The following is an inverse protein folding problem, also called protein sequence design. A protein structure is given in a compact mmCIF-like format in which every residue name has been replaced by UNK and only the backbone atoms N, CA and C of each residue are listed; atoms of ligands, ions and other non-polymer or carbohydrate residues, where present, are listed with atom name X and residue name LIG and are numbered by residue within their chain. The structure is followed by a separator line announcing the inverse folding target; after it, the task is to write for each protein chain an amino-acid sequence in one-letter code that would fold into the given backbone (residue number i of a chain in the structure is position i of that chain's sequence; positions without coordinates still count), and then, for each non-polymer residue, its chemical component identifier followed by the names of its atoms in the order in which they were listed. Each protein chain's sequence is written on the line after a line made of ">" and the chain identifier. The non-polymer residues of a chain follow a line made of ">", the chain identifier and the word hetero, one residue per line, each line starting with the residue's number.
data_IF_878338212706
#
_entry.id   IF_878338212706
#
_cell.length_a   1.000
_cell.length_b   1.000
_cell.length_c   1.000
_cell.angle_alpha   90.00
_cell.angle_beta   90.00
_cell.angle_gamma   90.00
#
_symmetry.space_group_name_H-M   'P 1'
#
loop_
_entity.id
_entity.type
_entity.pdbx_description
1 polymer ?
#
# COMPACT_ATOMS: atom_id res chain seq x y z
N UNK A 1 3.62 -21.71 -15.63
CA UNK A 1 4.97 -22.09 -15.98
C UNK A 1 5.03 -21.44 -17.28
N UNK A 2 5.72 -20.21 -17.45
CA UNK A 2 6.75 -19.34 -18.97
C UNK A 2 7.00 -20.33 -19.51
N UNK A 3 6.86 -21.15 -20.20
CA UNK A 3 8.75 -21.88 -21.10
C UNK A 3 9.55 -20.84 -21.96
N UNK A 4 11.18 -21.83 -21.52
CA UNK A 4 11.60 -21.17 -22.55
C UNK A 4 11.21 -20.59 -24.33
N UNK A 5 10.68 -21.62 -24.59
CA UNK A 5 10.02 -21.13 -26.05
C UNK A 5 8.99 -20.39 -25.93
N UNK A 6 8.32 -20.54 -24.99
CA UNK A 6 7.32 -18.73 -24.98
C UNK A 6 7.41 -17.55 -24.89
N UNK A 7 8.68 -17.66 -24.01
CA UNK A 7 9.24 -15.79 -23.95
C UNK A 7 10.48 -16.03 -25.14
N UNK A 8 10.74 -16.64 -25.70
CA UNK A 8 11.49 -16.43 -27.48
C UNK A 8 10.03 -16.37 -28.50
N UNK A 9 9.37 -16.80 -28.18
CA UNK A 9 7.63 -16.24 -28.97
C UNK A 9 7.45 -14.79 -28.75
N UNK A 10 7.34 -14.70 -27.61
CA UNK A 10 7.31 -13.22 -27.23
C UNK A 10 8.39 -11.94 -27.48
N UNK A 11 9.65 -12.29 -27.39
CA UNK A 11 10.50 -11.66 -27.75
C UNK A 11 10.41 -11.16 -29.38
N UNK A 12 9.89 -12.62 -30.55
CA UNK A 12 9.73 -12.51 -31.81
C UNK A 12 8.61 -11.46 -32.19
N UNK A 13 7.58 -12.19 -31.08
CA UNK A 13 6.21 -10.93 -31.74
C UNK A 13 6.64 -9.26 -31.38
N UNK A 14 7.28 -9.39 -29.99
CA UNK A 14 7.85 -7.91 -29.84
C UNK A 14 8.38 -7.70 -30.81
N UNK A 15 9.35 -8.04 -31.30
CA UNK A 15 10.36 -7.37 -32.49
C UNK A 15 9.76 -6.99 -33.71
N UNK A 16 8.64 -8.29 -34.36
CA UNK A 16 8.15 -8.17 -35.32
C UNK A 16 6.82 -6.63 -35.43
N UNK A 17 6.05 -6.46 -34.13
CA UNK A 17 5.32 -5.81 -33.98
C UNK A 17 6.04 -3.96 -33.58
N UNK A 18 7.34 -4.11 -33.41
CA UNK A 18 8.15 -2.80 -33.18
C UNK A 18 8.75 -1.91 -34.40
N UNK A 19 8.32 -0.77 -34.86
CA UNK A 19 9.18 -0.05 -36.16
C UNK A 19 10.36 0.20 -35.74
N UNK A 20 10.71 0.36 -34.05
CA UNK A 20 12.17 -0.18 -33.59
C UNK A 20 12.85 -1.15 -33.83
N UNK A 21 14.40 -1.07 -33.88
CA UNK A 21 15.39 -2.20 -33.30
C UNK A 21 15.39 -1.99 -32.13
N UNK A 22 14.42 -3.66 -31.57
CA UNK A 22 14.89 -3.79 -30.24
C UNK A 22 15.76 -5.00 -29.87
N UNK A 23 16.69 -4.42 -28.98
CA UNK A 23 17.92 -5.68 -28.94
C UNK A 23 17.69 -6.20 -27.34
N UNK A 24 16.93 -7.41 -27.10
CA UNK A 24 16.57 -7.83 -25.78
C UNK A 24 17.81 -9.02 -25.52
N UNK A 25 18.27 -8.55 -24.12
CA UNK A 25 19.48 -9.60 -23.51
C UNK A 25 18.61 -10.80 -23.30
N UNK A 26 18.86 -11.78 -23.90
CA UNK A 26 17.51 -12.97 -23.18
C UNK A 26 18.56 -13.71 -22.08
N UNK A 27 20.21 -13.75 -21.70
CA UNK A 27 20.45 -14.03 -20.43
C UNK A 27 19.68 -13.29 -19.22
N UNK A 28 20.00 -12.02 -19.49
CA UNK A 28 19.58 -11.28 -18.38
C UNK A 28 17.96 -11.72 -17.75
N UNK A 29 17.29 -11.72 -19.34
CA UNK A 29 15.73 -11.86 -18.69
C UNK A 29 15.62 -13.13 -18.45
N UNK A 30 16.52 -14.39 -18.92
CA UNK A 30 16.30 -15.89 -18.55
C UNK A 30 16.42 -15.63 -16.95
N UNK A 31 18.00 -15.14 -16.44
CA UNK A 31 18.26 -14.86 -14.95
C UNK A 31 16.85 -14.45 -14.65
N UNK A 32 16.37 -12.83 -14.81
CA UNK A 32 15.38 -12.42 -14.11
C UNK A 32 14.00 -13.46 -13.71
N UNK A 33 13.59 -14.11 -14.72
CA UNK A 33 12.79 -14.69 -14.68
C UNK A 33 13.00 -16.07 -13.38
N UNK A 34 14.45 -16.80 -13.78
CA UNK A 34 14.37 -17.78 -13.19
C UNK A 34 14.43 -17.32 -11.78
N UNK A 35 15.17 -16.43 -11.32
CA UNK A 35 14.88 -15.68 -9.85
C UNK A 35 13.46 -15.05 -9.14
N UNK A 36 12.75 -14.79 -10.26
CA UNK A 36 11.21 -14.52 -9.70
C UNK A 36 10.33 -15.81 -9.57
N UNK A 37 10.78 -16.86 -10.42
CA UNK A 37 10.08 -18.39 -10.43
C UNK A 37 10.40 -19.07 -9.16
N UNK A 38 11.82 -18.82 -8.86
CA UNK A 38 12.17 -19.64 -7.31
C UNK A 38 11.59 -18.47 -6.56
N UNK A 39 10.96 -17.36 -6.56
CA UNK A 39 10.55 -16.50 -5.67
C UNK A 39 9.07 -16.29 -5.88
N UNK A 40 8.62 -17.20 -7.00
CA UNK A 40 6.89 -16.99 -6.89
C UNK A 40 5.86 -17.83 -5.32
N UNK A 41 6.77 -17.38 -4.42
CA UNK A 41 6.03 -17.82 -3.37
C UNK A 41 5.08 -17.26 -3.12
N UNK A 42 4.07 -18.42 -2.81
CA UNK A 42 2.64 -18.51 -3.04
C UNK A 42 2.59 -17.52 -1.77
N UNK A 43 1.20 -16.73 -2.22
CA UNK A 43 0.91 -15.49 -1.23
C UNK A 43 0.86 -15.81 0.57
N UNK A 44 0.56 -17.23 0.33
CA UNK A 44 0.58 -18.15 1.48
C UNK A 44 1.95 -17.49 2.70
N UNK A 45 3.22 -18.13 2.04
CA UNK A 45 4.19 -17.95 2.18
C UNK A 45 4.91 -16.67 2.84
N UNK A 46 4.31 -15.81 2.09
CA UNK A 46 4.57 -14.39 2.34
C UNK A 46 3.97 -13.69 3.45
N UNK A 47 2.57 -14.16 3.68
CA UNK A 47 1.75 -13.81 5.08
C UNK A 47 2.01 -14.71 5.80
N UNK A 48 3.16 -15.61 5.72
CA UNK A 48 3.35 -16.92 6.97
C UNK A 48 4.43 -16.20 7.02
N UNK A 49 5.30 -15.34 6.39
CA UNK A 49 6.79 -15.13 6.63
C UNK A 49 6.42 -13.55 8.07
N UNK A 50 5.65 -12.85 7.16
CA UNK A 50 4.86 -11.75 8.17
C UNK A 50 4.97 -11.83 9.78
N UNK A 51 4.01 -13.06 9.31
CA UNK A 51 3.11 -13.55 10.67
C UNK A 51 4.26 -13.69 11.81
N UNK A 52 5.25 -14.99 11.41
CA UNK A 52 6.19 -15.30 11.79
C UNK A 52 7.32 -14.68 12.38
N UNK A 53 7.60 -13.57 11.67
CA UNK A 53 8.25 -12.32 12.10
C UNK A 53 7.82 -11.30 13.07
N UNK A 54 6.66 -11.26 12.93
CA UNK A 54 5.53 -10.26 14.10
C UNK A 54 6.07 -11.07 15.27
N UNK A 55 5.27 -13.00 15.42
CA UNK A 55 5.18 -13.42 16.42
C UNK A 55 6.51 -13.67 17.00
N UNK A 56 7.54 -13.83 16.20
CA UNK A 56 9.15 -14.01 16.72
C UNK A 56 9.64 -12.58 17.77
N UNK A 57 9.18 -11.56 17.23
CA UNK A 57 9.51 -10.01 17.71
C UNK A 57 8.40 -10.26 19.37
N UNK A 58 7.38 -10.38 18.68
CA UNK A 58 6.85 -10.47 20.50
C UNK A 58 7.00 -11.37 21.28
N UNK A 59 7.27 -12.52 21.39
CA UNK A 59 7.74 -13.55 21.76
C UNK A 59 9.25 -13.54 22.27
N UNK A 60 10.13 -12.78 21.83
CA UNK A 60 11.39 -12.12 22.09
C UNK A 60 11.10 -10.98 23.17
N UNK A 61 10.19 -10.05 22.73
CA UNK A 61 10.18 -8.83 23.76
C UNK A 61 9.27 -10.06 25.16
N UNK A 62 8.84 -10.74 25.03
CA UNK A 62 7.84 -11.59 25.94
C UNK A 62 8.86 -11.76 26.75
N UNK A 63 10.03 -12.55 25.93
CA UNK A 63 11.40 -12.84 26.96
C UNK A 63 12.34 -12.28 27.76
N UNK A 64 12.57 -10.96 26.82
CA UNK A 64 12.96 -9.95 27.36
C UNK A 64 12.36 -9.36 28.97
N UNK A 65 11.39 -9.31 28.70
CA UNK A 65 10.08 -9.03 29.81
C UNK A 65 10.61 -10.27 31.22
N UNK A 66 10.30 -11.33 30.81
CA UNK A 66 9.89 -12.19 31.97
C UNK A 66 11.74 -12.86 32.36
N UNK A 67 12.44 -12.28 31.81
CA UNK A 67 14.06 -12.47 32.08
C UNK A 67 14.80 -11.37 32.80
N UNK A 68 14.00 -10.10 32.58
CA UNK A 68 14.15 -8.95 33.57
C UNK A 68 15.71 -8.22 32.76
N UNK A 69 16.08 -8.96 31.70
CA UNK A 69 16.82 -8.12 30.72
C UNK A 69 16.71 -6.82 30.25
N UNK A 70 15.75 -6.31 30.75
CA UNK A 70 15.52 -4.95 29.85
C UNK A 70 15.67 -4.13 31.21
N UNK A 71 16.24 -3.98 32.30
CA UNK A 71 16.74 -3.46 32.98
C UNK A 71 18.39 -2.53 32.19
N UNK A 72 18.76 -3.11 31.78
CA UNK A 72 20.26 -2.52 31.97
C UNK A 72 19.84 -1.65 29.84
N UNK A 73 19.87 -0.28 30.28
CA UNK A 73 19.79 0.80 28.60
C UNK A 73 20.47 0.54 27.87
N UNK A 74 21.98 0.03 28.23
CA UNK A 74 23.28 -0.70 27.43
C UNK A 74 22.97 -1.23 26.99
N UNK A 75 22.62 -2.49 27.51
CA UNK A 75 22.60 -3.56 27.13
C UNK A 75 21.73 -3.07 25.80
N UNK A 76 20.34 -3.22 26.11
CA UNK A 76 19.19 -2.63 25.38
C UNK A 76 19.27 -2.28 24.11
N UNK A 77 20.24 -1.40 24.34
CA UNK A 77 20.94 -0.15 22.99
C UNK A 77 21.73 -0.80 22.28
N UNK A 78 22.57 -1.65 22.90
CA UNK A 78 23.80 -2.52 21.83
C UNK A 78 23.19 -3.39 21.29
N UNK A 79 22.81 -4.27 21.88
CA UNK A 79 22.08 -5.46 21.31
C UNK A 79 20.35 -4.87 19.98
N UNK A 80 20.00 -3.84 20.62
CA UNK A 80 19.28 -2.83 19.59
C UNK A 80 20.03 -2.70 18.00
N UNK A 81 21.05 -1.72 18.14
CA UNK A 81 21.86 -1.61 17.14
C UNK A 81 22.10 -2.74 16.78
N UNK A 82 22.37 -3.72 16.88
CA UNK A 82 23.54 -5.25 16.21
C UNK A 82 21.98 -5.90 15.89
N UNK A 83 21.29 -5.87 16.11
CA UNK A 83 19.54 -6.95 15.92
C UNK A 83 19.26 -5.63 14.50
N UNK A 84 18.94 -4.69 14.16
CA UNK A 84 19.27 -4.18 13.09
C UNK A 84 20.10 -4.10 12.10
N UNK A 85 21.52 -4.02 12.25
CA UNK A 85 22.54 -3.67 11.25
C UNK A 85 22.43 -5.19 11.01
N UNK A 86 22.04 -6.30 11.40
CA UNK A 86 21.94 -8.15 11.86
C UNK A 86 21.00 -7.86 10.67
N UNK A 87 19.33 -7.11 11.04
CA UNK A 87 18.56 -7.59 9.88
C UNK A 87 18.60 -6.93 8.17
N UNK A 88 19.70 -5.74 8.29
CA UNK A 88 19.66 -5.36 7.07
C UNK A 88 20.85 -5.86 6.24
N UNK A 89 21.68 -6.47 6.78
CA UNK A 89 22.66 -7.64 6.47
C UNK A 89 22.20 -9.07 5.64
N UNK A 90 21.70 -9.06 7.08
CA UNK A 90 20.24 -10.57 6.63
C UNK A 90 19.90 -10.24 5.37
N UNK A 91 19.10 -9.31 4.84
CA UNK A 91 18.11 -8.47 3.88
C UNK A 91 19.07 -8.60 2.68
N UNK A 92 20.50 -8.67 2.31
CA UNK A 92 21.24 -8.74 1.54
C UNK A 92 21.24 -10.17 1.21
N UNK A 93 21.36 -11.22 2.02
CA UNK A 93 21.81 -12.60 1.76
C UNK A 93 21.16 -13.40 0.91
N UNK A 94 20.09 -12.99 0.03
CA UNK A 94 19.51 -13.48 -1.07
C UNK A 94 17.79 -13.75 -1.02
N UNK A 95 17.35 -14.15 -1.76
CA UNK A 95 15.87 -14.01 -1.69
C UNK A 95 15.00 -15.82 -1.04
N UNK A 96 15.98 -15.91 0.11
CA UNK A 96 15.24 -17.40 0.63
C UNK A 96 14.17 -16.57 1.68
N UNK A 97 13.10 -17.45 1.55
CA UNK A 97 11.96 -17.20 3.17
C UNK A 97 12.72 -16.83 4.05
N UNK A 98 13.43 -17.55 4.29
CA UNK A 98 13.89 -17.94 5.91
C UNK A 98 14.66 -16.59 6.20
N UNK A 99 15.60 -16.21 5.27
CA UNK A 99 16.20 -15.01 5.56
C UNK A 99 15.44 -13.34 5.31
N UNK A 100 14.35 -13.53 4.83
CA UNK A 100 13.30 -12.55 4.67
C UNK A 100 12.79 -12.53 6.15
N UNK A 101 12.49 -13.76 6.68
CA UNK A 101 11.90 -13.46 8.01
C UNK A 101 12.39 -13.15 9.05
N UNK A 102 13.91 -13.69 9.59
CA UNK A 102 14.80 -13.66 10.16
C UNK A 102 14.68 -12.14 10.16
N UNK A 103 15.39 -11.33 9.14
CA UNK A 103 16.08 -9.74 9.23
C UNK A 103 14.60 -9.30 9.08
N UNK A 104 13.46 -9.57 9.21
CA UNK A 104 12.27 -8.82 9.33
C UNK A 104 12.06 -8.96 11.02
N UNK A 105 12.04 -9.98 12.03
CA UNK A 105 12.23 -10.43 12.91
C UNK A 105 13.16 -10.10 13.71
N UNK A 106 14.39 -9.54 13.21
CA UNK A 106 15.67 -8.45 13.98
C UNK A 106 15.45 -7.79 14.08
N UNK A 107 14.74 -6.67 12.75
CA UNK A 107 14.84 -5.72 12.33
C UNK A 107 13.33 -5.40 13.81
N UNK A 108 12.39 -6.04 13.65
CA UNK A 108 11.55 -5.26 14.84
C UNK A 108 11.67 -5.29 16.26
N UNK A 109 12.65 -6.93 16.37
CA UNK A 109 13.35 -6.68 17.87
C UNK A 109 14.34 -5.92 18.14
N UNK A 110 14.95 -5.87 17.34
CA UNK A 110 16.10 -3.95 17.46
C UNK A 110 15.44 -3.02 17.66
N UNK A 111 14.67 -2.57 17.03
CA UNK A 111 13.19 -1.83 17.11
C UNK A 111 12.50 -1.59 18.31
N UNK A 112 12.13 -2.68 19.08
CA UNK A 112 11.64 -3.12 20.03
C UNK A 112 12.87 -3.07 21.61
N UNK A 113 13.82 -3.39 21.61
CA UNK A 113 15.07 -2.80 22.12
C UNK A 113 15.23 -1.22 22.31
N UNK A 114 15.37 -0.93 20.92
CA UNK A 114 15.73 0.77 21.06
C UNK A 114 14.65 1.70 21.97
N UNK A 115 13.43 1.08 21.80
CA UNK A 115 12.35 1.94 22.32
C UNK A 115 12.38 1.74 23.82
N UNK A 116 12.39 0.84 24.13
CA UNK A 116 12.84 0.40 25.56
C UNK A 116 14.29 1.23 26.76
N UNK A 117 14.84 0.99 25.64
CA UNK A 117 16.37 1.79 25.67
C UNK A 117 16.36 3.39 26.12
N UNK A 118 15.55 3.71 25.04
CA UNK A 118 15.20 4.96 24.99
C UNK A 118 14.14 5.87 26.35
N UNK A 119 13.71 4.98 26.38
CA UNK A 119 12.77 5.29 27.72
C UNK A 119 13.87 5.44 29.23
N UNK A 120 14.59 4.43 29.26
CA UNK A 120 15.61 4.23 30.15
C UNK A 120 17.01 4.88 30.14
N UNK A 121 17.19 5.50 29.02
CA UNK A 121 17.80 7.01 29.13
C UNK A 121 17.27 8.14 29.34
N UNK A 122 16.56 8.07 29.34
CA UNK A 122 15.61 9.47 29.12
C UNK A 122 15.43 10.01 27.82
N UNK A 123 15.80 9.55 26.99
CA UNK A 123 15.30 10.08 25.64
C UNK A 123 14.39 10.80 25.20
N UNK A 124 14.54 12.41 24.23
CA UNK A 124 12.81 13.26 24.30
C UNK A 124 12.56 11.97 23.15
N UNK A 125 11.33 11.32 23.29
CA UNK A 125 10.07 10.92 22.30
C UNK A 125 10.21 11.44 20.68
N UNK A 126 10.87 12.78 21.05
CA UNK A 126 10.96 13.54 19.49
C UNK A 126 12.72 12.70 18.75
N UNK A 127 13.55 12.54 20.06
CA UNK A 127 14.85 12.31 19.24
C UNK A 127 14.16 10.77 19.17
N UNK A 128 13.65 10.26 19.66
CA UNK A 128 13.54 8.25 19.84
C UNK A 128 13.23 8.58 18.05
N UNK A 129 11.91 9.31 17.62
CA UNK A 129 10.88 8.98 16.97
C UNK A 129 11.40 9.63 15.43
N UNK A 130 12.92 10.62 15.92
CA UNK A 130 13.54 10.74 14.61
C UNK A 130 14.38 10.02 14.29
N UNK A 131 15.15 9.34 15.39
CA UNK A 131 15.87 8.43 15.25
C UNK A 131 15.79 7.30 14.52
N UNK A 132 14.35 6.45 14.91
CA UNK A 132 13.71 5.56 14.04
C UNK A 132 13.55 6.26 12.45
N UNK A 133 12.90 7.46 12.12
CA UNK A 133 13.04 7.63 10.61
C UNK A 133 14.13 8.21 9.65
N UNK A 134 15.00 8.29 10.26
CA UNK A 134 16.53 8.22 9.64
C UNK A 134 17.18 6.25 9.49
N UNK A 135 16.27 6.02 10.76
CA UNK A 135 17.19 4.54 10.65
C UNK A 135 15.93 3.64 9.07
N UNK A 136 14.94 3.82 9.10
CA UNK A 136 13.88 3.61 8.14
C UNK A 136 14.03 3.89 6.93
N UNK A 137 14.44 5.03 6.62
CA UNK A 137 15.09 5.66 5.28
C UNK A 137 16.26 5.38 5.22
N UNK A 138 17.17 5.25 5.99
CA UNK A 138 18.98 4.09 5.48
C UNK A 138 18.50 3.21 5.20
N UNK A 139 17.64 1.82 5.90
CA UNK A 139 16.98 0.80 5.54
C UNK A 139 16.37 0.72 3.96
N UNK A 140 15.30 1.76 4.02
CA UNK A 140 15.14 1.54 2.20
C UNK A 140 16.18 1.89 0.97
N UNK A 141 17.43 2.59 1.23
CA UNK A 141 18.39 2.92 0.20
C UNK A 141 19.31 1.46 0.93
N UNK A 142 19.56 1.07 1.35
CA UNK A 142 20.32 -0.21 2.21
C UNK A 142 20.08 -1.51 1.89
N UNK A 143 18.69 -1.58 1.89
CA UNK A 143 18.61 -3.18 2.34
C UNK A 143 17.69 -3.66 0.79
N UNK A 144 17.97 -4.98 0.70
CA UNK A 144 17.44 -5.49 -0.66
C UNK A 144 16.36 -6.67 -0.81
N UNK A 145 15.93 -6.50 0.50
CA UNK A 145 14.77 -7.66 1.18
C UNK A 145 13.47 -6.93 0.64
N UNK A 146 12.44 -7.07 0.10
CA UNK A 146 11.30 -7.41 -0.26
C UNK A 146 10.07 -6.81 1.20
N UNK A 147 10.74 -7.61 2.30
CA UNK A 147 9.93 -7.79 3.58
C UNK A 147 10.66 -6.91 4.42
N UNK A 148 11.85 -6.55 4.26
CA UNK A 148 12.70 -5.27 5.49
C UNK A 148 12.22 -3.66 5.17
N UNK A 149 12.04 -4.09 3.68
CA UNK A 149 11.60 -2.43 2.89
C UNK A 149 9.99 -2.41 2.75
N UNK A 150 9.32 -3.23 3.08
CA UNK A 150 7.74 -2.82 2.93
C UNK A 150 7.78 -2.81 4.21
N UNK A 151 8.11 -3.26 5.73
CA UNK A 151 8.34 -2.90 7.49
C UNK A 151 8.94 -1.34 7.47
N UNK A 152 9.73 -0.63 6.64
CA UNK A 152 10.58 0.59 6.90
C UNK A 152 9.53 1.26 6.39
N UNK A 153 8.68 0.87 5.43
CA UNK A 153 7.77 2.64 4.88
C UNK A 153 6.48 2.33 6.01
N UNK A 154 5.89 0.84 5.85
CA UNK A 154 5.13 0.84 7.72
C UNK A 154 5.50 1.80 8.83
N UNK A 155 6.82 1.34 9.20
CA UNK A 155 7.29 1.91 10.55
C UNK A 155 7.75 3.31 10.28
N UNK A 156 7.99 3.75 8.85
CA UNK A 156 8.50 5.35 8.59
C UNK A 156 7.02 6.22 8.38
N UNK A 157 6.21 5.55 8.31
CA UNK A 157 4.63 6.41 8.19
C UNK A 157 4.35 6.20 9.42
N UNK A 158 4.49 5.31 10.29
CA UNK A 158 3.64 5.32 11.60
C UNK A 158 4.46 6.64 12.55
N UNK A 159 5.47 6.32 12.49
CA UNK A 159 6.77 7.15 13.15
C UNK A 159 6.39 8.52 12.97
N UNK A 160 6.18 9.13 11.54
CA UNK A 160 5.84 10.36 11.08
C UNK A 160 4.75 11.22 11.76
N UNK A 161 3.57 10.26 11.76
CA UNK A 161 1.96 9.95 12.56
C UNK A 161 2.38 10.29 13.98
N UNK A 162 3.12 9.28 14.22
CA UNK A 162 3.38 9.10 16.15
C UNK A 162 3.68 10.63 16.65
N UNK A 163 5.02 11.07 15.92
CA UNK A 163 5.55 12.40 15.95
C UNK A 163 4.96 13.91 15.16
N UNK A 164 3.59 13.71 14.78
CA UNK A 164 2.49 14.54 14.51
C UNK A 164 2.08 15.06 15.68
N UNK A 165 1.15 13.57 16.14
CA UNK A 165 0.41 13.47 17.23
C UNK A 165 1.06 13.80 18.49
N UNK A 166 2.52 13.50 18.97
CA UNK A 166 3.40 14.02 19.98
C UNK A 166 3.58 15.52 20.18
N UNK A 167 3.44 16.07 18.85
CA UNK A 167 4.04 17.59 18.72
C UNK A 167 2.27 18.01 18.64
N UNK A 168 1.11 17.82 19.02
CA UNK A 168 -0.22 18.42 18.88
C UNK A 168 -0.04 19.28 17.46
N UNK A 169 0.20 18.31 16.17
CA UNK A 169 0.48 19.10 14.92
C UNK A 169 -1.02 17.73 14.09
N UNK A 170 -2.02 17.41 14.81
CA UNK A 170 -2.63 16.88 14.07
C UNK A 170 -3.63 16.85 12.63
N UNK A 171 -3.28 18.21 13.07
CA UNK A 171 -4.34 19.24 11.90
C UNK A 171 -3.40 18.89 10.27
N UNK A 172 -2.08 18.31 10.08
CA UNK A 172 -1.03 17.74 9.43
C UNK A 172 -1.12 16.39 9.12
N UNK A 173 -2.62 15.70 9.75
CA UNK A 173 -2.79 14.10 9.21
C UNK A 173 -3.21 13.93 7.79
N UNK A 174 -4.32 14.49 7.53
CA UNK A 174 -5.44 14.69 6.35
C UNK A 174 -4.47 15.11 4.88
N UNK A 175 -3.45 16.24 5.60
CA UNK A 175 -2.09 16.26 4.41
C UNK A 175 -1.58 15.31 4.09
N UNK A 176 -0.68 14.63 5.26
CA UNK A 176 -0.12 14.09 4.65
C UNK A 176 -0.53 12.77 4.07
N UNK A 177 -2.32 11.89 4.90
CA UNK A 177 -2.75 11.28 4.07
C UNK A 177 -2.86 11.68 2.58
N UNK A 178 -3.16 12.94 2.04
CA UNK A 178 -3.36 13.11 0.70
C UNK A 178 -1.84 13.08 0.21
N UNK A 179 -0.48 13.99 0.58
CA UNK A 179 0.81 13.51 0.22
C UNK A 179 0.91 12.08 -0.37
N UNK A 180 0.65 11.11 0.93
CA UNK A 180 1.27 9.89 0.38
C UNK A 180 0.36 9.14 -0.61
N UNK A 181 -1.25 9.56 -0.33
CA UNK A 181 -1.42 9.42 -1.72
C UNK A 181 -1.27 9.48 -3.02
N UNK A 182 -0.89 10.64 -3.29
CA UNK A 182 -0.26 11.30 -4.67
C UNK A 182 1.23 10.65 -4.94
N UNK A 183 1.56 9.89 -3.92
CA UNK A 183 3.04 9.35 -4.05
C UNK A 183 2.78 8.13 -4.31
N UNK A 184 1.45 7.23 -3.90
CA UNK A 184 1.24 6.45 -4.28
C UNK A 184 0.60 6.10 -5.35
N UNK A 185 0.05 7.20 -5.98
CA UNK A 185 -0.52 7.48 -7.38
C UNK A 185 0.75 7.54 -8.52
N UNK A 186 1.43 8.74 -7.98
CA UNK A 186 2.59 8.45 -9.02
C UNK A 186 3.51 7.34 -9.05
N UNK A 187 3.55 6.29 -8.54
CA UNK A 187 4.72 5.39 -8.23
C UNK A 187 4.07 4.61 -8.94
N UNK A 188 2.62 4.19 -8.77
CA UNK A 188 1.75 2.99 -9.67
C UNK A 188 1.46 3.48 -11.11
N UNK A 189 1.34 5.32 -10.95
CA UNK A 189 1.17 5.54 -12.62
C UNK A 189 2.32 5.75 -13.11
N UNK A 190 3.40 5.60 -13.21
CA UNK A 190 4.58 5.59 -13.57
C UNK A 190 5.59 4.47 -13.53
N UNK A 191 5.39 3.28 -12.83
CA UNK A 191 5.67 1.85 -12.80
C UNK A 191 6.99 1.38 -13.83
N UNK A 192 6.13 1.69 -15.26
CA UNK A 192 6.97 1.56 -16.79
C UNK A 192 8.50 2.22 -16.79
N UNK A 193 8.09 3.51 -16.38
CA UNK A 193 9.59 4.46 -16.68
C UNK A 193 10.25 4.27 -14.96
N UNK A 194 9.59 4.05 -14.27
CA UNK A 194 10.70 3.92 -12.91
C UNK A 194 11.87 2.59 -13.28
N UNK A 195 11.07 1.80 -13.93
CA UNK A 195 11.06 -0.06 -13.83
C UNK A 195 12.42 0.29 -14.63
N UNK A 196 12.03 0.93 -16.59
CA UNK A 196 13.10 1.14 -17.29
C UNK A 196 14.04 2.31 -17.07
N UNK A 197 14.21 3.10 -16.27
CA UNK A 197 15.27 4.09 -15.73
C UNK A 197 16.58 3.12 -15.15
N UNK A 198 16.39 2.20 -14.50
CA UNK A 198 17.65 0.87 -14.23
C UNK A 198 18.24 1.41 -13.12
N UNK A 199 18.54 2.81 -12.63
CA UNK A 199 19.63 3.43 -12.02
C UNK A 199 18.85 3.81 -10.68
N UNK A 200 17.39 4.20 -10.47
CA UNK A 200 17.19 4.69 -9.16
C UNK A 200 17.24 3.93 -8.09
N UNK A 201 16.14 2.93 -8.22
CA UNK A 201 15.31 2.13 -7.38
C UNK A 201 15.65 0.32 -7.36
N UNK A 202 15.67 -0.49 -6.84
CA UNK A 202 16.05 -2.39 -7.27
C UNK A 202 14.48 -2.10 -7.44
N UNK A 203 14.17 -3.57 -8.59
CA UNK A 203 12.96 -4.00 -8.75
C UNK A 203 12.43 -3.77 -7.31
N UNK A 204 12.43 -4.72 -6.28
CA UNK A 204 12.06 -5.22 -4.93
C UNK A 204 12.00 -3.84 -4.26
N UNK A 205 12.55 -3.02 -4.14
CA UNK A 205 12.03 -2.07 -3.25
C UNK A 205 11.03 -0.90 -4.05
N UNK A 206 10.91 -1.11 -5.40
CA UNK A 206 10.17 -0.75 -5.81
C UNK A 206 8.60 -1.38 -5.29
N UNK A 207 8.87 -2.74 -5.40
CA UNK A 207 7.23 -3.62 -5.14
C UNK A 207 7.13 -3.48 -3.82
N UNK A 208 8.13 -3.50 -2.85
CA UNK A 208 7.92 -3.03 -1.52
C UNK A 208 7.20 -1.95 -0.94
N UNK A 209 8.02 -0.63 -1.54
CA UNK A 209 8.05 0.71 -1.70
C UNK A 209 5.70 1.00 -2.28
N UNK A 210 5.52 0.18 -3.28
CA UNK A 210 3.98 -0.13 -3.71
C UNK A 210 2.92 -0.43 -2.86
N UNK A 211 3.86 -1.74 -2.52
CA UNK A 211 2.87 -2.75 -1.08
C UNK A 211 3.01 -1.88 0.01
N UNK A 212 3.64 -1.04 0.50
CA UNK A 212 4.13 -0.64 1.77
C UNK A 212 3.03 0.79 1.75
N UNK A 213 3.26 1.59 1.21
CA UNK A 213 2.40 2.72 0.75
C UNK A 213 0.93 2.84 1.01
N UNK A 214 0.80 1.44 0.38
CA UNK A 214 -0.86 1.08 0.16
C UNK A 214 -1.55 0.60 1.65
N UNK A 215 -0.45 0.04 2.04
CA UNK A 215 -1.20 -0.93 3.18
C UNK A 215 -1.36 0.46 4.16
N UNK A 216 -0.25 0.94 4.60
CA UNK A 216 0.12 2.75 5.43
C UNK A 216 -1.00 3.41 5.06
N UNK A 217 -1.50 3.58 4.10
CA UNK A 217 -2.52 4.50 3.86
C UNK A 217 -3.94 3.85 4.19
N UNK A 218 -4.56 2.43 4.11
CA UNK A 218 -5.50 1.90 4.31
C UNK A 218 -5.12 1.86 5.99
N UNK A 219 -4.02 1.35 6.74
CA UNK A 219 -4.02 1.60 7.96
C UNK A 219 -4.23 3.43 8.77
N UNK A 220 -3.91 4.20 7.99
CA UNK A 220 -4.28 5.35 8.51
C UNK A 220 -5.51 5.75 8.14
N UNK A 221 -6.16 5.77 7.30
CA UNK A 221 -7.65 5.53 6.91
C UNK A 221 -8.75 5.29 8.12
N UNK A 222 -7.88 3.81 8.44
CA UNK A 222 -8.42 3.23 9.52
C UNK A 222 -8.42 3.75 11.23
N UNK A 223 -7.78 4.24 11.26
CA UNK A 223 -7.13 5.16 12.57
C UNK A 223 -7.65 6.38 12.39
N UNK A 224 -7.76 7.10 11.21
CA UNK A 224 -8.37 7.93 11.40
C UNK A 224 -9.65 8.52 11.17
N UNK A 225 -10.49 7.51 10.65
CA UNK A 225 -12.24 7.14 10.69
C UNK A 225 -12.42 6.49 11.98
N UNK A 226 -11.97 5.82 12.83
CA UNK A 226 -11.76 5.67 14.22
C UNK A 226 -11.20 5.87 15.12
N UNK A 227 -11.93 6.57 16.44
CA UNK A 227 -11.66 6.92 17.37
C UNK A 227 -11.59 5.63 18.79
N UNK A 228 -10.71 5.08 17.99
CA UNK A 228 -10.42 3.49 18.36
C UNK A 228 -9.25 4.06 19.54
N UNK A 229 -8.37 5.17 19.22
CA UNK A 229 -7.33 5.56 20.21
C UNK A 229 -7.60 7.11 21.08
N UNK A 230 -9.02 7.37 20.96
CA UNK A 230 -8.71 8.42 21.59
C UNK A 230 -7.61 9.86 21.38
N UNK A 231 -7.47 9.75 20.50
CA UNK A 231 -6.47 10.36 19.82
C UNK A 231 -7.89 11.60 19.27
N UNK A 232 -8.21 12.56 19.45
CA UNK A 232 -8.56 13.70 19.43
C UNK A 232 -7.90 14.24 18.00
N UNK A 233 -8.02 13.62 16.65
CA UNK A 233 -7.40 13.99 15.32
C UNK A 233 -8.56 14.68 14.84
N UNK A 234 -8.54 15.84 14.86
CA UNK A 234 -9.21 17.46 14.35
C UNK A 234 -9.53 17.03 12.92
N UNK A 235 -11.19 16.47 13.01
CA UNK A 235 -11.49 16.34 11.31
C UNK A 235 -11.38 18.05 10.68
N UNK A 236 -10.64 18.87 10.97
CA UNK A 236 -10.77 20.16 10.43
C UNK A 236 -10.17 19.95 9.08
N UNK A 237 -9.48 18.98 8.56
CA UNK A 237 -8.60 18.96 7.17
C UNK A 237 -8.73 17.95 6.30
N UNK A 238 -10.14 17.39 7.11
CA UNK A 238 -10.12 15.82 6.18
C UNK A 238 -11.06 15.95 4.64
N UNK A 239 -11.32 17.11 4.35
CA UNK A 239 -11.65 17.45 3.23
C UNK A 239 -10.30 17.50 2.00
N UNK A 240 -9.99 18.17 2.52
CA UNK A 240 -8.01 18.29 2.08
C UNK A 240 -7.91 16.87 1.37
N UNK A 241 -7.87 15.78 2.16
CA UNK A 241 -7.12 14.43 1.30
C UNK A 241 -8.57 13.63 0.44
N UNK A 242 -10.16 13.99 0.87
CA UNK A 242 -11.02 13.69 -0.18
C UNK A 242 -10.95 14.86 -1.66
N UNK A 243 -10.80 16.05 -1.49
CA UNK A 243 -10.25 16.64 -2.81
C UNK A 243 -9.83 16.19 -3.62
N UNK A 244 -8.29 15.78 -2.48
CA UNK A 244 -7.35 15.08 -3.43
C UNK A 244 -7.68 13.63 -3.99
N UNK A 245 -8.53 12.59 -3.59
CA UNK A 245 -8.60 11.57 -3.46
C UNK A 245 -9.54 11.42 -4.95
N UNK A 246 -10.59 12.60 -5.13
CA UNK A 246 -11.67 12.96 -6.25
C UNK A 246 -10.49 12.77 -7.68
N UNK A 247 -9.68 13.83 -7.43
CA UNK A 247 -8.70 14.55 -8.65
C UNK A 247 -8.28 13.18 -9.30
N UNK A 248 -7.33 12.37 -7.86
CA UNK A 248 -6.70 11.12 -8.28
C UNK A 248 -7.90 10.21 -9.05
N UNK A 249 -9.12 9.80 -8.36
CA UNK A 249 -9.98 9.14 -9.79
C UNK A 249 -10.06 9.88 -10.66
N UNK A 250 -10.40 11.03 -10.98
CA UNK A 250 -10.84 11.61 -12.41
C UNK A 250 -9.38 11.26 -13.09
N UNK A 251 -8.41 11.29 -12.41
CA UNK A 251 -7.62 11.45 -13.49
C UNK A 251 -6.91 9.72 -13.98
N UNK A 252 -6.95 8.76 -13.19
CA UNK A 252 -6.75 7.31 -13.05
C UNK A 252 -8.15 6.95 -13.62
N UNK A 253 -9.16 7.60 -13.83
CA UNK A 253 -10.32 7.12 -14.93
C UNK A 253 -9.79 7.54 -15.97
N UNK A 254 -9.84 9.27 -16.20
CA UNK A 254 -9.24 9.77 -17.77
C UNK A 254 -8.01 8.36 -18.55
N UNK A 255 -6.76 7.68 -17.42
CA UNK A 255 -5.72 7.13 -17.90
C UNK A 255 -6.57 5.80 -17.91
N UNK A 256 -7.46 5.46 -17.53
CA UNK A 256 -7.99 4.06 -18.02
C UNK A 256 -9.05 3.94 -19.37
N UNK A 257 -9.81 5.29 -19.48
CA UNK A 257 -10.46 4.77 -20.49
C UNK A 257 -10.28 4.57 -21.90
N UNK A 258 -9.07 4.63 -22.40
CA UNK A 258 -8.50 4.25 -23.60
C UNK A 258 -8.21 2.52 -23.51
N UNK A 259 -8.00 2.21 -22.48
CA UNK A 259 -8.41 0.63 -22.24
C UNK A 259 -9.11 -0.06 -22.37
N UNK A 260 -10.71 0.90 -22.15
CA UNK A 260 -11.98 0.05 -22.25
C UNK A 260 -12.33 0.29 -23.81
N UNK A 261 -11.47 1.08 -24.59
CA UNK A 261 -11.69 1.10 -25.56
C UNK A 261 -12.82 2.40 -25.93
N UNK A 262 -12.44 3.58 -25.30
CA UNK A 262 -13.14 4.92 -25.20
C UNK A 262 -12.08 6.03 -25.69
N UNK A 263 -11.88 5.75 -26.94
CA UNK A 263 -10.73 6.68 -27.62
C UNK A 263 -10.92 8.34 -27.41
N UNK A 264 -12.75 8.97 -27.68
CA UNK A 264 -12.79 10.23 -27.57
C UNK A 264 -12.53 10.60 -26.28
N UNK A 265 -11.53 11.83 -26.63
CA UNK A 265 -11.73 12.84 -25.27
C UNK A 265 -13.04 13.04 -24.61
N UNK A 266 -13.41 13.20 -25.66
CA UNK A 266 -15.30 14.21 -24.88
C UNK A 266 -15.78 12.98 -23.83
N UNK A 267 -15.83 11.68 -24.24
CA UNK A 267 -16.21 10.69 -23.82
C UNK A 267 -15.34 10.60 -22.18
N UNK A 268 -14.35 10.33 -21.80
CA UNK A 268 -13.29 10.11 -21.31
C UNK A 268 -13.46 11.53 -20.23
N UNK A 269 -13.48 12.65 -20.18
CA UNK A 269 -13.91 13.58 -19.80
C UNK A 269 -15.34 13.43 -19.09
N UNK A 270 -16.23 13.22 -19.79
CA UNK A 270 -17.69 13.25 -19.13
C UNK A 270 -17.73 12.09 -18.10
N UNK A 271 -16.79 10.53 -18.63
CA UNK A 271 -16.80 9.70 -17.51
C UNK A 271 -16.44 10.24 -16.32
N UNK A 272 -15.09 10.82 -16.07
CA UNK A 272 -14.35 11.04 -15.65
C UNK A 272 -15.11 12.12 -14.20
N UNK A 273 -16.03 12.79 -15.15
CA UNK A 273 -16.52 14.25 -14.14
C UNK A 273 -18.00 12.92 -13.90
N UNK A 274 -18.50 12.20 -14.43
CA UNK A 274 -19.40 11.16 -13.54
C UNK A 274 -19.33 11.01 -12.67
N UNK A 275 -17.92 9.81 -12.74
CA UNK A 275 -17.53 9.26 -11.73
C UNK A 275 -17.11 10.51 -10.35
N UNK A 276 -16.45 11.22 -10.31
CA UNK A 276 -16.35 12.62 -9.35
C UNK A 276 -17.43 13.21 -8.96
N UNK A 277 -18.92 13.28 -9.90
CA UNK A 277 -19.87 13.39 -8.97
C UNK A 277 -20.84 12.66 -8.15
N UNK A 278 -20.72 11.34 -8.61
CA UNK A 278 -21.25 10.26 -8.01
C UNK A 278 -20.51 10.11 -6.68
N UNK A 279 -19.37 10.43 -6.77
CA UNK A 279 -18.51 9.72 -5.31
C UNK A 279 -18.16 11.35 -4.36
N UNK A 280 -18.90 12.37 -5.09
CA UNK A 280 -19.22 14.15 -4.18
C UNK A 280 -20.27 13.23 -2.47
N UNK A 281 -21.06 12.13 -2.66
CA UNK A 281 -22.03 12.18 -1.52
C UNK A 281 -20.59 11.51 -0.04
N UNK A 282 -19.98 11.18 -1.01
CA UNK A 282 -18.14 10.79 0.18
C UNK A 282 -17.81 11.74 0.35
N UNK A 283 -17.86 12.85 0.35
CA UNK A 283 -17.14 13.93 0.07
C UNK A 283 -16.02 14.19 1.85
N UNK A 284 -16.98 14.13 3.04
CA UNK A 284 -16.56 13.89 4.09
C UNK A 284 -15.97 12.37 4.79
N UNK A 285 -16.19 11.98 3.99
CA UNK A 285 -15.50 10.32 4.16
C UNK A 285 -14.67 9.62 3.49
N UNK A 286 -12.93 10.22 3.53
CA UNK A 286 -12.36 10.37 2.25
C UNK A 286 -11.96 8.87 1.96
N UNK A 287 -12.04 7.84 3.41
CA UNK A 287 -11.67 6.63 3.14
C UNK A 287 -12.17 5.72 2.29
N UNK A 288 -13.51 6.15 1.94
CA UNK A 288 -14.43 5.31 0.90
C UNK A 288 -14.03 5.76 -0.41
N UNK A 289 -13.77 7.08 -0.48
CA UNK A 289 -13.13 8.05 -1.83
C UNK A 289 -11.69 6.99 -2.45
N UNK A 290 -10.68 6.69 -1.23
CA UNK A 290 -9.36 5.71 -1.05
C UNK A 290 -9.18 4.66 -1.80
N UNK A 291 -10.50 4.06 -1.29
CA UNK A 291 -10.34 2.25 -1.47
C UNK A 291 -11.19 2.54 -3.13
N UNK A 292 -11.61 3.14 -3.30
CA UNK A 292 -11.91 3.20 -4.89
C UNK A 292 -10.80 3.52 -5.66
N UNK A 293 -9.93 4.66 -5.59
CA UNK A 293 -9.00 4.87 -5.98
C UNK A 293 -8.06 4.08 -6.00
N UNK A 294 -7.59 3.26 -5.16
CA UNK A 294 -6.83 1.62 -4.74
C UNK A 294 -7.49 0.74 -5.77
N UNK A 295 -8.98 0.42 -6.32
CA UNK A 295 -9.69 -0.55 -6.79
C UNK A 295 -9.19 0.25 -8.59
N UNK A 296 -9.21 1.47 -9.09
CA UNK A 296 -8.86 1.77 -10.40
C UNK A 296 -7.40 1.81 -10.36
N UNK A 297 -6.39 2.42 -9.31
CA UNK A 297 -4.90 2.13 -9.44
C UNK A 297 -4.85 0.64 -9.57
N UNK A 298 -4.93 -0.24 -8.90
CA UNK A 298 -5.16 -1.53 -9.42
C UNK A 298 -5.57 -2.60 -10.53
N UNK A 299 -6.92 -2.02 -10.67
CA UNK A 299 -6.92 -2.35 -12.22
C UNK A 299 -5.54 -1.86 -13.46
N UNK A 300 -5.44 -0.68 -13.28
CA UNK A 300 -4.61 -0.30 -14.07
C UNK A 300 -3.32 -0.50 -14.24
N UNK A 301 -2.71 -1.38 -13.47
CA UNK A 301 -1.45 -2.13 -13.37
C UNK A 301 -1.55 -3.33 -13.14
N UNK A 302 -2.86 -3.87 -13.47
CA UNK A 302 -3.09 -5.91 -12.89
C UNK A 302 -2.96 -5.93 -12.05
N UNK A 303 -2.81 -5.10 -10.78
CA UNK A 303 -2.19 -5.73 -9.78
C UNK A 303 -3.28 -6.62 -9.05
N UNK A 304 -3.18 -7.75 -9.01
CA UNK A 304 -4.39 -8.65 -8.22
C UNK A 304 -4.44 -8.49 -6.88
N UNK A 305 -3.54 -8.62 -6.04
CA UNK A 305 -3.21 -8.57 -4.53
C UNK A 305 -3.97 -7.01 -4.07
N UNK A 306 -3.48 -5.57 -4.94
CA UNK A 306 -3.86 -4.58 -4.28
C UNK A 306 -5.57 -4.73 -5.09
N UNK A 307 -6.01 -5.04 -5.60
CA UNK A 307 -7.46 -5.46 -6.52
C UNK A 307 -8.37 -5.65 -5.35
N UNK A 308 -7.39 -7.09 -4.68
CA UNK A 308 -8.54 -7.97 -3.69
C UNK A 308 -8.52 -7.07 -2.29
N UNK A 309 -7.25 -6.26 -2.06
CA UNK A 309 -6.90 -5.64 -0.78
C UNK A 309 -8.33 -3.79 -0.84
N UNK A 310 -8.08 -3.79 -2.40
CA UNK A 310 -9.07 -2.75 -2.32
C UNK A 310 -10.60 -3.12 -2.49
N UNK A 311 -11.17 -4.23 -2.97
CA UNK A 311 -12.03 -5.02 -2.48
C UNK A 311 -12.71 -4.73 -1.03
N UNK A 312 -11.78 -5.31 0.00
CA UNK A 312 -12.23 -5.76 1.07
C UNK A 312 -11.74 -4.12 1.90
N UNK A 313 -11.01 -3.22 1.25
CA UNK A 313 -10.78 -2.04 1.80
C UNK A 313 -12.04 -1.05 1.34
N UNK A 314 -12.49 -1.38 0.55
CA UNK A 314 -14.08 -0.78 -0.33
C UNK A 314 -15.58 -1.65 0.72
N UNK A 315 -15.60 -2.75 0.83
CA UNK A 315 -16.66 -3.37 1.65
C UNK A 315 -16.25 -2.74 3.49
N UNK A 316 -15.08 -2.76 4.01
CA UNK A 316 -15.28 -2.19 4.85
C UNK A 316 -15.56 -0.82 4.97
N UNK A 317 -15.14 0.29 4.53
CA UNK A 317 -15.19 1.37 4.30
C UNK A 317 -16.80 2.01 4.09
N UNK A 318 -17.35 1.02 2.79
CA UNK A 318 -18.78 1.49 2.41
C UNK A 318 -19.58 1.07 3.66
N UNK A 319 -19.27 -0.47 4.81
CA UNK A 319 -20.17 -0.72 5.76
C UNK A 319 -20.20 0.43 6.68
N UNK A 320 -18.69 0.63 6.88
CA UNK A 320 -18.35 1.68 8.36
C UNK A 320 -19.03 3.12 7.97
N UNK A 321 -19.01 3.79 6.89
CA UNK A 321 -19.42 4.75 6.56
C UNK A 321 -21.45 4.83 6.83
N UNK A 322 -21.66 3.47 5.96
CA UNK A 322 -23.60 3.59 7.14
C UNK A 322 -23.90 3.00 7.92
N UNK A 323 -22.50 2.92 9.07
CA UNK A 323 -22.84 2.72 10.59
C UNK A 323 -22.98 4.07 10.76
N UNK A 324 -21.52 4.80 10.83
CA UNK A 324 -21.51 6.47 10.76
C UNK A 324 -22.29 7.50 10.53
N UNK A 325 -23.33 7.45 9.57
CA UNK A 325 -24.50 8.15 8.98
C UNK A 325 -25.15 8.53 10.56
N UNK A 326 -25.77 9.28 11.15
CA UNK A 326 -26.62 10.48 11.96
C UNK A 326 -28.08 9.80 11.42
N UNK A 327 -28.54 8.99 10.74
CA UNK A 327 -29.86 8.44 10.26
C UNK A 327 -30.53 7.02 11.13
N UNK A 328 -31.72 7.35 11.07
CA UNK A 328 -32.71 6.60 11.92
C UNK A 328 -32.31 4.63 11.44
N UNK A 329 -32.12 3.90 11.86
CA UNK A 329 -32.08 2.15 11.33
C UNK A 329 -33.37 2.39 9.95
N UNK A 330 -34.29 2.79 9.96
CA UNK A 330 -35.32 2.93 9.09
C UNK A 330 -35.22 3.89 8.05
N UNK A 331 -34.70 4.71 7.97
CA UNK A 331 -33.79 5.79 7.05
C UNK A 331 -32.75 4.82 6.24
N UNK A 332 -31.90 4.48 6.99
CA UNK A 332 -30.91 3.62 6.26
C UNK A 332 -31.25 2.47 5.40
N UNK A 333 -32.17 1.71 6.30
CA UNK A 333 -33.33 0.27 5.36
C UNK A 333 -33.52 0.95 4.61
N UNK A 334 -34.78 2.18 4.11
CA UNK A 334 -35.33 2.45 3.13
C UNK A 334 -33.65 2.57 2.28
N UNK A 335 -32.41 3.80 2.22
CA UNK A 335 -32.22 3.95 1.46
C UNK A 335 -31.33 2.95 1.13
N UNK A 336 -31.22 1.54 1.79
CA UNK A 336 -30.39 0.49 1.34
C UNK A 336 -31.34 -0.77 0.49
N UNK A 337 -32.76 -0.38 0.53
CA UNK A 337 -33.63 -1.12 -0.54
C UNK A 337 -34.03 0.30 -1.61
N UNK A 338 -33.53 1.09 -1.52
CA UNK A 338 -34.14 2.11 -2.76
C UNK A 338 -32.92 2.39 -3.78
N UNK A 339 -31.37 1.92 -3.01
CA UNK A 339 -30.21 2.06 -3.74
C UNK A 339 -30.39 0.49 -4.58
N UNK A 340 -30.51 -0.97 -3.68
CA UNK A 340 -30.57 -2.04 -4.47
C UNK A 340 -31.80 -2.47 -5.51
N UNK A 341 -33.07 -1.41 -5.40
CA UNK A 341 -33.76 -0.97 -6.34
C UNK A 341 -33.68 -0.52 -7.47
N UNK A 342 -32.68 0.90 -7.17
CA UNK A 342 -32.24 1.48 -8.72
C UNK A 342 -31.44 0.33 -9.11
N UNK A 343 -30.11 -0.28 -8.41
CA UNK A 343 -29.23 -1.65 -9.12
C UNK A 343 -30.16 -2.23 -9.91
N UNK A 344 -31.27 -2.61 -9.37
CA UNK A 344 -32.31 -3.90 -10.43
C UNK A 344 -32.69 -3.26 -11.70
N UNK A 345 -33.03 -1.53 -11.58
CA UNK A 345 -33.51 -0.80 -12.21
C UNK A 345 -32.40 -0.98 -13.34
N UNK A 346 -31.33 -0.56 -13.16
CA UNK A 346 -30.04 -0.06 -14.26
C UNK A 346 -29.97 -1.64 -14.69
N UNK A 347 -29.64 -2.47 -13.97
CA UNK A 347 -29.38 -3.84 -14.52
C UNK A 347 -30.91 -4.17 -15.68
N UNK A 348 -31.64 -3.57 -15.20
CA UNK A 348 -32.90 -4.56 -16.07
C UNK A 348 -32.66 -3.31 -17.37
N UNK A 349 -32.38 -2.15 -17.16
CA UNK A 349 -32.36 -1.21 -18.24
C UNK A 349 -30.66 -1.85 -19.39
N UNK A 350 -29.80 -2.27 -18.68
CA UNK A 350 -28.73 -2.32 -19.25
C UNK A 350 -29.11 -3.23 -20.31
N UNK A 351 -29.84 -4.73 -19.47
CA UNK A 351 -29.66 -5.67 -19.63
C UNK A 351 -30.97 -5.98 -20.96
N UNK A 352 -32.04 -4.97 -20.66
CA UNK A 352 -32.99 -4.84 -22.12
C UNK A 352 -32.49 -4.18 -23.33
N UNK A 353 -31.06 -3.30 -22.93
CA UNK A 353 -30.11 -2.22 -24.18
C UNK A 353 -29.61 -3.58 -24.84
N UNK A 354 -28.90 -4.99 -24.51
CA UNK A 354 -27.83 -5.60 -24.95
C UNK A 354 -28.44 -6.30 -25.36
N UNK A 355 -29.70 -7.19 -25.36
CA UNK A 355 -30.29 -8.28 -26.67
C UNK A 355 -30.64 -7.87 -27.77
N UNK A 356 -30.99 -6.36 -28.01
CA UNK A 356 -30.85 -5.87 -29.29
C UNK A 356 -29.91 -5.99 -30.21
N UNK A 357 -28.79 -6.12 -30.13
CA UNK A 357 -27.19 -5.73 -30.60
C UNK A 357 -26.23 -6.91 -30.49
N UNK A 358 -27.31 -8.66 -29.85
CA UNK A 358 -26.30 -9.58 -29.63
C UNK A 358 -26.86 -10.66 -30.95
N UNK A 359 -27.44 -9.94 -31.77
CA UNK A 359 -27.98 -10.66 -33.37
C UNK A 359 -27.61 -10.15 -34.65
N UNK A 360 -26.08 -9.92 -34.74
CA UNK A 360 -25.30 -9.75 -36.37
C UNK A 360 -24.01 -10.46 -36.21
#
# INVERSE_FOLDING_TARGET
>A
MINKDNIHQLTIDLKESSERELTFDHNAILDEIRNDTQDQQTLAIKILSIAGGILGALAFAGFLFAAELYESAVALTTVGIVMTIAAIVLGRWGAKVIWDTFSASFYLMGYTCVIFASDRLDWSTNLTLTLFIVIEIATLYLSRSYLLNFLSVLLLTGNVVAMLIHNNLQDLYYPLVALLSIKLTLIMGYEIKILTTGVILPIRTYHALRSGLLFSLLFLLIIGNNNIYNFELHDTFSWVASTVFLLLIALTTFKIAPLLRINKSLYRILISIVAMLLLLPTYYYPAVSFSILTLLLSFHLKYKTGLAVGIIAFLYFISRFYYDLNYSLLTKSLLLFGTGLLFLLLYTLVHKKLIPNERL
#
